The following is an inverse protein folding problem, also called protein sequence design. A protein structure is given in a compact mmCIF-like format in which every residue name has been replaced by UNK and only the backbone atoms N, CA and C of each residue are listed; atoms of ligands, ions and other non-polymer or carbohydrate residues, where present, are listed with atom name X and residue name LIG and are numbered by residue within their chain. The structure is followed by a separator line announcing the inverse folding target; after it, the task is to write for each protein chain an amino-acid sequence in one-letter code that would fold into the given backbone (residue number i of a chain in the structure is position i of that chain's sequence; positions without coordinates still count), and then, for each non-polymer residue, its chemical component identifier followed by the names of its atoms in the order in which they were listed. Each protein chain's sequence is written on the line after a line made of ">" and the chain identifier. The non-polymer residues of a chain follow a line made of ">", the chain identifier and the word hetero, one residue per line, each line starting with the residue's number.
data_IF_774227085829
#
_entry.id   IF_774227085829
#
_cell.length_a   1.000
_cell.length_b   1.000
_cell.length_c   1.000
_cell.angle_alpha   90.00
_cell.angle_beta   90.00
_cell.angle_gamma   90.00
#
_symmetry.space_group_name_H-M   'P 1'
#
loop_
_entity.id
_entity.type
_entity.pdbx_description
1 polymer ?
#
# COMPACT_ATOMS: atom_id res chain seq x y z
N UNK A 1 15.22 -24.15 3.29
CA UNK A 1 16.76 -23.37 2.75
C UNK A 1 16.58 -21.99 3.69
N UNK A 2 17.33 -21.88 4.06
CA UNK A 2 17.91 -20.34 5.46
C UNK A 2 18.06 -19.10 4.34
N UNK A 3 17.06 -18.25 3.86
CA UNK A 3 17.17 -17.15 3.01
C UNK A 3 17.80 -16.23 3.87
N UNK A 4 17.65 -15.12 3.26
CA UNK A 4 18.69 -13.58 3.93
C UNK A 4 18.08 -12.77 4.46
N UNK A 5 16.43 -13.50 4.40
CA UNK A 5 15.39 -12.59 4.69
C UNK A 5 13.97 -13.39 5.23
N UNK A 6 13.67 -12.48 6.71
CA UNK A 6 12.38 -13.31 6.93
C UNK A 6 11.11 -12.65 6.25
N UNK A 7 10.04 -13.56 6.40
CA UNK A 7 8.85 -13.59 5.76
C UNK A 7 7.65 -12.87 6.33
N UNK A 8 6.60 -11.63 5.90
CA UNK A 8 5.69 -10.93 6.50
C UNK A 8 4.62 -10.68 5.93
N UNK A 9 3.73 -11.10 6.20
CA UNK A 9 2.44 -11.17 5.01
C UNK A 9 1.37 -10.02 6.49
N UNK A 10 0.82 -9.18 5.77
CA UNK A 10 -0.02 -8.47 6.44
C UNK A 10 -1.39 -8.80 5.56
N UNK A 11 -2.31 -9.24 7.27
CA UNK A 11 -3.82 -9.85 6.85
C UNK A 11 -4.63 -8.98 7.70
N UNK A 12 -5.85 -8.73 7.54
CA UNK A 12 -7.08 -8.08 8.37
C UNK A 12 -7.85 -9.35 9.05
N UNK A 13 -8.04 -9.81 10.59
CA UNK A 13 -8.50 -11.06 10.71
C UNK A 13 -9.88 -10.95 10.16
N UNK A 14 -10.96 -10.27 9.41
CA UNK A 14 -11.80 -10.47 8.69
C UNK A 14 -11.76 -11.44 8.00
N UNK A 15 -10.66 -11.06 7.05
CA UNK A 15 -10.20 -11.45 5.74
C UNK A 15 -8.97 -12.86 5.72
N UNK A 16 -10.17 -14.01 6.32
CA UNK A 16 -9.38 -14.94 6.89
C UNK A 16 -9.84 -15.80 5.66
N UNK A 17 -10.32 -16.04 4.75
CA UNK A 17 -10.11 -16.59 3.60
C UNK A 17 -8.85 -16.39 2.12
N UNK A 18 -8.46 -15.28 1.87
CA UNK A 18 -7.23 -14.32 1.90
C UNK A 18 -5.85 -14.75 2.47
N UNK A 19 -6.20 -15.02 4.24
CA UNK A 19 -4.86 -15.81 5.01
C UNK A 19 -4.79 -17.23 4.20
N UNK A 20 -5.70 -17.69 3.97
CA UNK A 20 -5.74 -18.65 3.46
C UNK A 20 -4.98 -19.55 1.89
N UNK A 21 -5.64 -18.61 1.19
CA UNK A 21 -4.94 -18.58 -0.04
C UNK A 21 -3.56 -18.58 -0.09
N UNK A 22 -3.03 -17.17 0.24
CA UNK A 22 -1.85 -16.57 0.89
C UNK A 22 -0.48 -17.50 1.47
N UNK A 23 -1.47 -18.28 2.05
CA UNK A 23 -0.81 -19.46 3.43
C UNK A 23 -0.27 -20.91 1.85
N UNK A 24 -1.48 -20.87 1.22
CA UNK A 24 -1.29 -22.47 0.11
C UNK A 24 0.10 -21.78 -0.57
N UNK A 25 -0.23 -20.58 -1.38
CA UNK A 25 0.56 -19.91 -2.18
C UNK A 25 1.97 -20.00 -2.08
N UNK A 26 2.21 -19.87 -0.63
CA UNK A 26 3.91 -19.01 0.72
C UNK A 26 4.63 -20.76 0.34
N UNK A 27 3.45 -21.77 0.56
CA UNK A 27 3.98 -22.89 0.44
C UNK A 27 5.47 -23.46 0.14
N UNK A 28 6.35 -24.28 0.64
CA UNK A 28 6.53 -24.45 1.96
C UNK A 28 6.78 -23.55 2.86
N UNK A 29 7.21 -22.11 2.01
CA UNK A 29 7.91 -21.57 3.05
C UNK A 29 6.91 -20.59 4.47
N UNK A 30 7.56 -20.66 5.34
CA UNK A 30 6.84 -19.85 6.40
C UNK A 30 7.15 -18.55 6.65
N UNK A 31 6.07 -17.60 7.19
CA UNK A 31 5.64 -16.37 7.04
C UNK A 31 5.63 -16.10 8.80
N UNK A 32 5.54 -14.77 9.49
CA UNK A 32 5.10 -14.35 10.07
C UNK A 32 3.87 -13.69 9.80
N UNK A 33 2.42 -13.84 10.69
CA UNK A 33 1.27 -12.86 9.90
C UNK A 33 1.35 -11.67 10.98
N UNK A 34 1.37 -10.22 9.92
CA UNK A 34 0.78 -8.73 10.56
C UNK A 34 -0.41 -9.25 10.52
N UNK A 35 -1.21 -8.71 11.92
CA UNK A 35 -2.56 -8.44 11.86
C UNK A 35 -2.44 -6.85 11.46
N UNK A 36 -3.11 -6.69 10.22
CA UNK A 36 -3.11 -5.62 9.72
C UNK A 36 -4.54 -4.40 10.29
N UNK A 37 -4.15 -2.88 10.85
CA UNK A 37 -4.94 -2.34 11.21
C UNK A 37 -6.43 -1.78 10.08
N UNK A 38 -7.72 -2.20 10.31
CA UNK A 38 -8.23 -1.96 9.64
C UNK A 38 -8.95 -0.40 9.68
N UNK A 39 -8.89 0.07 8.50
CA UNK A 39 -9.03 1.51 8.54
C UNK A 39 -10.03 2.34 9.47
N UNK A 40 -11.36 1.35 9.29
CA UNK A 40 -12.96 1.78 10.10
C UNK A 40 -12.73 1.71 11.56
N UNK A 41 -11.95 1.15 12.40
CA UNK A 41 -11.54 1.20 13.56
C UNK A 41 -10.89 2.48 14.25
N UNK A 42 -10.38 2.93 13.35
CA UNK A 42 -9.47 4.27 13.57
C UNK A 42 -10.19 5.73 13.98
N UNK A 43 -11.26 5.20 14.40
CA UNK A 43 -12.37 6.57 14.92
C UNK A 43 -12.57 6.76 16.53
N UNK A 44 -11.99 7.85 17.20
CA UNK A 44 -12.02 8.37 18.56
C UNK A 44 -12.67 7.48 19.30
N UNK A 45 -11.79 7.38 20.31
CA UNK A 45 -12.11 6.58 21.53
C UNK A 45 -11.73 5.03 21.64
N UNK A 46 -11.00 4.54 20.96
CA UNK A 46 -10.45 3.42 21.04
C UNK A 46 -8.96 3.68 21.25
N UNK A 47 -7.99 3.38 22.49
CA UNK A 47 -7.05 3.72 23.41
C UNK A 47 -5.74 2.95 22.47
N UNK A 48 -6.12 1.85 21.59
CA UNK A 48 -4.91 1.14 20.37
C UNK A 48 -4.89 1.98 19.45
N UNK A 49 -5.69 3.07 19.02
CA UNK A 49 -5.56 3.73 17.65
C UNK A 49 -5.34 5.33 18.14
N UNK A 50 -5.18 6.05 19.53
CA UNK A 50 -4.64 6.51 19.98
C UNK A 50 -2.69 6.72 20.00
N UNK A 51 -2.69 5.49 19.96
CA UNK A 51 -1.16 5.49 20.09
C UNK A 51 -1.19 5.85 18.38
N UNK A 52 -1.82 5.18 17.25
CA UNK A 52 -1.11 5.68 16.41
C UNK A 52 -1.35 6.36 15.48
N UNK A 53 -2.13 7.82 16.44
CA UNK A 53 -2.24 9.40 16.03
C UNK A 53 -0.67 9.88 16.12
N UNK A 54 -0.24 9.56 16.70
CA UNK A 54 1.11 9.92 16.80
C UNK A 54 1.98 10.02 15.33
N UNK A 55 1.73 8.46 14.98
CA UNK A 55 2.51 8.65 13.48
C UNK A 55 2.35 8.85 12.40
N UNK A 56 0.69 9.53 12.50
CA UNK A 56 -0.21 9.85 10.87
C UNK A 56 0.28 11.64 11.40
N UNK A 57 0.39 11.98 10.23
CA UNK A 57 0.77 13.50 10.39
C UNK A 57 -0.53 14.21 10.37
N UNK A 58 -0.87 15.41 11.14
CA UNK A 58 -2.21 15.56 11.64
C UNK A 58 -3.10 16.35 10.86
N UNK A 59 -2.73 16.59 9.71
CA UNK A 59 -3.72 16.75 8.18
C UNK A 59 -4.08 15.38 7.83
N UNK A 60 -3.31 14.65 7.60
CA UNK A 60 -3.36 13.30 7.53
C UNK A 60 -4.84 12.75 8.11
N UNK A 61 -4.96 12.80 9.43
CA UNK A 61 -5.72 12.32 10.39
C UNK A 61 -7.20 12.45 10.08
N UNK A 62 -7.27 13.86 9.64
CA UNK A 62 -8.81 14.20 9.05
C UNK A 62 -8.94 13.82 7.14
N UNK A 63 -8.35 14.34 6.33
CA UNK A 63 -8.32 14.30 5.05
C UNK A 63 -8.03 13.27 4.20
N UNK A 64 -7.47 11.96 4.81
CA UNK A 64 -7.14 11.05 4.47
C UNK A 64 -7.88 9.69 4.69
N UNK A 65 -8.54 8.97 3.46
CA UNK A 65 -9.12 7.85 3.71
C UNK A 65 -9.28 6.85 4.55
N UNK A 66 -10.17 6.39 5.27
CA UNK A 66 -9.51 5.31 6.59
C UNK A 66 -8.77 4.43 6.24
N UNK A 67 -9.37 3.61 5.51
CA UNK A 67 -8.74 2.72 4.66
C UNK A 67 -7.18 3.00 4.13
N UNK A 68 -6.99 3.56 3.63
CA UNK A 68 -5.69 3.96 3.29
C UNK A 68 -4.53 4.53 4.30
N UNK A 69 -4.89 4.88 5.56
CA UNK A 69 -4.74 4.94 6.63
C UNK A 69 -4.13 3.43 7.23
N UNK A 70 -5.34 2.83 6.92
CA UNK A 70 -5.48 1.53 7.67
C UNK A 70 -4.51 0.85 7.28
N UNK A 71 -3.80 0.62 5.30
CA UNK A 71 -3.09 0.25 4.89
C UNK A 71 -1.49 0.42 5.76
N UNK A 72 -1.36 2.03 5.17
CA UNK A 72 -0.03 2.20 5.75
C UNK A 72 0.45 1.86 6.90
N UNK A 73 -0.52 2.20 8.15
CA UNK A 73 -0.35 1.79 9.54
C UNK A 73 -0.14 0.50 10.10
N UNK A 74 -0.67 -0.62 8.63
CA UNK A 74 -0.04 -1.86 8.97
C UNK A 74 1.32 -2.46 8.20
N UNK A 75 1.38 -1.56 6.85
CA UNK A 75 2.99 -1.51 6.73
C UNK A 75 4.05 -1.29 7.94
N UNK A 76 3.64 0.14 8.03
CA UNK A 76 4.46 0.28 9.83
C UNK A 76 4.77 -0.84 10.82
N UNK A 77 3.60 -1.37 11.10
CA UNK A 77 3.48 -2.42 12.11
C UNK A 77 4.31 -3.47 11.50
N UNK A 78 4.33 -3.82 10.37
CA UNK A 78 4.98 -5.22 9.72
C UNK A 78 6.60 -4.54 9.62
N UNK A 79 7.11 -3.13 9.67
CA UNK A 79 8.48 -2.74 9.08
C UNK A 79 9.02 -2.56 10.92
N UNK A 80 7.75 -2.53 11.56
CA UNK A 80 8.38 -2.17 13.39
C UNK A 80 8.72 -3.57 14.03
N UNK A 81 7.75 -4.33 13.34
CA UNK A 81 7.42 -6.09 13.82
C UNK A 81 9.11 -6.28 13.33
N UNK A 82 9.63 -6.43 12.06
CA UNK A 82 11.05 -6.46 11.36
C UNK A 82 12.08 -6.29 12.43
N UNK A 83 12.10 -4.88 12.84
CA UNK A 83 13.51 -4.51 13.64
C UNK A 83 13.20 -4.96 14.36
N UNK A 84 12.35 -5.18 15.68
CA UNK A 84 12.28 -5.38 16.42
C UNK A 84 12.51 -6.98 16.88
N UNK A 85 11.97 -7.92 15.92
CA UNK A 85 11.96 -9.77 16.09
C UNK A 85 12.92 -10.15 15.19
N UNK A 86 13.71 -9.33 14.09
CA UNK A 86 14.34 -10.19 12.92
C UNK A 86 15.81 -10.10 13.26
N UNK A 87 16.97 -11.11 13.52
CA UNK A 87 18.07 -11.18 13.26
C UNK A 87 18.47 -10.78 11.51
N UNK A 88 17.88 -11.03 10.72
CA UNK A 88 18.47 -10.84 9.34
C UNK A 88 18.57 -9.62 8.74
N UNK A 89 18.81 -9.24 7.67
CA UNK A 89 19.22 -8.18 7.36
C UNK A 89 17.98 -7.36 6.38
N UNK A 90 17.32 -8.29 5.95
CA UNK A 90 15.79 -8.30 4.95
C UNK A 90 14.78 -8.60 5.56
N UNK A 91 13.46 -7.95 4.84
CA UNK A 91 12.41 -8.46 5.23
C UNK A 91 11.47 -8.34 4.13
N UNK A 92 10.96 -9.68 3.86
CA UNK A 92 10.23 -9.45 2.57
C UNK A 92 8.69 -9.23 3.08
N UNK A 93 7.92 -8.29 2.66
CA UNK A 93 6.72 -7.37 3.30
C UNK A 93 5.80 -7.93 1.98
N UNK A 94 4.76 -8.68 2.19
CA UNK A 94 3.79 -9.05 1.35
C UNK A 94 2.25 -8.17 2.32
N UNK A 95 1.10 -8.01 1.29
CA UNK A 95 -0.25 -8.18 1.36
C UNK A 95 -0.87 -9.43 1.52
N UNK A 96 -2.06 -9.94 1.96
CA UNK A 96 -2.36 -11.38 1.65
C UNK A 96 -2.86 -11.51 0.43
N UNK A 97 -3.30 -10.32 -0.65
CA UNK A 97 -3.45 -10.76 -2.09
C UNK A 97 -2.07 -10.63 -2.53
N UNK A 98 -0.78 -10.62 -2.34
CA UNK A 98 -0.10 -11.12 -3.13
C UNK A 98 0.49 -12.68 -3.41
N UNK A 99 0.43 -12.86 -4.52
CA UNK A 99 0.30 -14.03 -5.37
C UNK A 99 1.83 -14.45 -6.56
N UNK A 100 2.70 -14.84 -6.12
CA UNK A 100 3.66 -15.41 -6.70
C UNK A 100 3.87 -15.70 -8.22
N UNK A 101 4.01 -15.00 -8.87
CA UNK A 101 3.97 -15.12 -10.55
C UNK A 101 5.05 -16.77 -10.84
N UNK A 102 5.56 -17.29 -10.00
CA UNK A 102 6.20 -18.48 -10.29
C UNK A 102 6.39 -19.26 -9.25
N UNK A 103 6.62 -20.59 -9.01
CA UNK A 103 7.34 -21.82 -8.22
C UNK A 103 8.64 -21.38 -7.47
N UNK A 104 9.67 -20.69 -8.28
CA UNK A 104 10.57 -20.64 -7.87
C UNK A 104 11.09 -19.19 -7.40
N UNK A 105 9.96 -18.47 -6.84
CA UNK A 105 9.97 -17.33 -6.67
C UNK A 105 10.90 -16.73 -5.55
N UNK A 106 11.09 -18.00 -4.23
CA UNK A 106 11.74 -17.83 -3.50
C UNK A 106 13.25 -17.31 -3.79
N UNK A 107 13.94 -18.14 -5.23
CA UNK A 107 15.09 -17.65 -5.87
C UNK A 107 15.14 -16.56 -6.27
N UNK A 108 13.83 -16.39 -7.01
CA UNK A 108 13.56 -14.71 -7.87
C UNK A 108 13.78 -13.61 -6.80
N UNK A 109 13.25 -13.79 -5.92
CA UNK A 109 13.63 -13.05 -4.13
C UNK A 109 14.80 -12.64 -4.00
N UNK A 110 15.77 -14.13 -4.19
CA UNK A 110 16.78 -13.85 -3.47
C UNK A 110 17.66 -13.35 -4.72
N UNK A 111 17.58 -13.88 -5.95
CA UNK A 111 18.53 -13.07 -7.28
C UNK A 111 18.22 -11.30 -7.18
N UNK A 112 16.86 -11.27 -6.69
CA UNK A 112 16.69 -9.23 -6.91
C UNK A 112 17.53 -8.96 -5.33
N UNK A 113 17.81 -9.10 -4.65
CA UNK A 113 18.46 -8.77 -3.67
C UNK A 113 20.12 -8.50 -4.07
N UNK A 114 20.48 -9.78 -4.32
CA UNK A 114 22.13 -10.13 -5.05
C UNK A 114 22.16 -9.26 -5.90
N UNK A 115 21.52 -8.87 -7.35
CA UNK A 115 21.69 -8.23 -8.33
C UNK A 115 21.06 -6.41 -8.33
N UNK A 116 20.23 -6.39 -7.41
CA UNK A 116 19.99 -4.93 -6.69
C UNK A 116 21.77 -3.85 -6.87
N UNK A 117 21.26 -2.52 -6.97
CA UNK A 117 22.29 -1.63 -6.72
C UNK A 117 22.26 -1.76 -5.11
N UNK A 118 23.60 -1.45 -5.13
CA UNK A 118 24.64 -1.66 -4.11
C UNK A 118 23.88 -0.79 -2.79
N UNK A 119 23.28 0.43 -2.90
CA UNK A 119 22.91 1.50 -2.52
C UNK A 119 21.21 1.22 -2.33
N UNK A 120 20.62 0.29 -2.60
CA UNK A 120 19.02 -0.14 -2.83
C UNK A 120 18.65 0.25 -1.18
N UNK A 121 17.51 0.67 -1.17
CA UNK A 121 16.77 0.70 0.41
C UNK A 121 16.03 -0.09 0.40
N UNK A 122 14.89 -0.40 -0.99
CA UNK A 122 13.91 -1.10 -1.06
C UNK A 122 13.70 -1.82 -2.37
N UNK A 123 13.72 -2.53 -2.31
CA UNK A 123 12.82 -3.45 -4.07
C UNK A 123 11.89 -3.86 -4.29
N UNK A 124 11.45 -2.99 -4.90
CA UNK A 124 9.77 -3.27 -5.07
C UNK A 124 9.67 -4.76 -6.06
N UNK A 125 8.83 -5.89 -5.61
CA UNK A 125 8.84 -6.90 -6.09
C UNK A 125 7.51 -7.19 -6.86
N UNK A 126 6.73 -6.15 -7.08
CA UNK A 126 5.47 -6.45 -8.13
C UNK A 126 5.64 -4.59 -8.34
N UNK A 127 4.94 -4.17 -9.25
CA UNK A 127 4.80 -2.71 -9.72
C UNK A 127 3.60 -2.61 -10.76
N UNK A 128 3.21 -1.31 -10.87
CA UNK A 128 1.89 -0.94 -11.76
C UNK A 128 2.17 0.40 -11.94
N UNK A 129 2.49 1.40 -12.56
CA UNK A 129 2.68 0.43 -14.30
C UNK A 129 3.96 -0.28 -13.98
N UNK A 130 3.85 -1.37 -14.87
CA UNK A 130 4.47 -2.29 -15.35
C UNK A 130 6.15 -2.08 -16.21
N UNK A 131 7.37 -1.99 -15.61
CA UNK A 131 8.26 -1.17 -16.30
C UNK A 131 8.62 -2.33 -17.24
N UNK A 132 8.69 -2.88 -18.70
CA UNK A 132 9.43 -3.16 -19.53
C UNK A 132 10.84 -3.16 -19.59
N UNK A 133 11.71 -3.51 -18.57
CA UNK A 133 13.21 -2.85 -18.32
C UNK A 133 14.09 -4.30 -18.54
N UNK A 134 15.51 -4.22 -18.50
CA UNK A 134 15.93 -5.61 -18.06
C UNK A 134 16.85 -5.00 -16.89
N UNK A 135 17.13 -3.70 -16.70
CA UNK A 135 17.37 -3.08 -15.05
C UNK A 135 16.47 -2.61 -14.33
N UNK A 136 17.04 -2.36 -12.90
CA UNK A 136 16.34 -1.62 -12.13
C UNK A 136 15.83 -0.40 -12.36
N UNK A 137 14.92 0.02 -11.78
CA UNK A 137 14.45 1.43 -12.10
C UNK A 137 14.09 1.97 -10.65
N UNK A 138 14.52 3.75 -10.99
CA UNK A 138 13.63 4.05 -9.84
C UNK A 138 12.40 4.91 -10.05
N UNK A 139 11.70 4.31 -10.96
CA UNK A 139 10.86 5.34 -12.06
C UNK A 139 9.40 4.90 -10.76
N UNK A 140 8.30 5.75 -10.65
CA UNK A 140 7.60 5.86 -9.45
C UNK A 140 6.45 4.65 -9.84
N UNK A 141 6.10 3.75 -8.68
CA UNK A 141 5.35 2.49 -9.45
C UNK A 141 4.05 2.84 -8.31
N UNK A 142 3.24 2.54 -7.99
CA UNK A 142 1.73 2.60 -7.61
C UNK A 142 1.63 1.54 -6.80
N UNK A 143 2.43 0.16 -6.34
CA UNK A 143 2.11 -1.09 -5.64
C UNK A 143 2.70 -0.83 -4.46
N UNK A 144 1.99 -1.43 -3.38
CA UNK A 144 2.86 -2.21 -2.25
C UNK A 144 2.44 -2.98 -1.21
N UNK A 145 2.10 -4.26 -2.37
CA UNK A 145 1.66 -5.44 -2.12
C UNK A 145 2.71 -6.59 -2.10
N UNK A 146 4.10 -5.94 -2.98
CA UNK A 146 5.35 -7.00 -2.21
C UNK A 146 6.23 -6.37 -2.11
N UNK A 147 7.26 -6.10 -1.49
CA UNK A 147 8.52 -5.59 -1.51
C UNK A 147 9.71 -6.14 -0.41
N UNK A 148 10.70 -6.15 -0.59
CA UNK A 148 11.72 -6.16 0.02
C UNK A 148 12.57 -5.09 1.07
N UNK A 149 12.60 -5.12 2.21
CA UNK A 149 13.24 -4.51 2.86
C UNK A 149 14.47 -4.07 3.33
N UNK A 150 15.49 -3.80 3.57
CA UNK A 150 16.71 -3.53 4.33
C UNK A 150 16.57 -2.65 6.09
N UNK A 151 17.42 -3.58 6.72
CA UNK A 151 16.94 -3.10 8.08
C UNK A 151 17.37 -1.38 7.87
N UNK A 152 18.30 -0.75 7.85
CA UNK A 152 18.52 0.50 7.89
C UNK A 152 17.47 0.90 7.30
N UNK A 153 16.90 0.67 5.89
CA UNK A 153 15.81 1.68 5.30
C UNK A 153 14.75 1.55 6.02
N UNK A 154 14.26 0.75 6.66
CA UNK A 154 13.07 -0.03 7.30
C UNK A 154 13.01 0.74 8.46
N UNK A 155 14.60 0.95 9.63
CA UNK A 155 14.59 2.41 10.41
C UNK A 155 14.35 3.77 10.12
N UNK A 156 15.04 4.09 8.74
CA UNK A 156 14.70 5.27 8.35
C UNK A 156 12.80 5.47 8.02
N UNK A 157 12.33 4.39 7.55
CA UNK A 157 10.74 4.70 7.14
C UNK A 157 10.22 4.94 8.33
N UNK A 158 10.78 4.50 9.35
CA UNK A 158 10.04 4.53 10.74
C UNK A 158 10.12 6.15 11.48
N UNK A 159 11.03 6.99 11.22
CA UNK A 159 11.27 8.23 11.48
C UNK A 159 10.53 9.23 11.10
N UNK A 160 9.43 8.79 9.65
CA UNK A 160 8.55 9.55 9.20
C UNK A 160 6.98 9.09 9.35
N UNK A 161 6.09 9.83 9.59
CA UNK A 161 5.04 10.20 9.87
C UNK A 161 4.15 9.62 8.50
N UNK A 162 3.00 8.87 8.85
CA UNK A 162 2.15 8.85 7.70
C UNK A 162 1.92 9.82 7.24
N UNK A 163 1.61 10.28 6.04
CA UNK A 163 1.25 11.74 5.21
C UNK A 163 0.12 10.56 4.31
N UNK A 164 0.34 9.89 3.20
CA UNK A 164 -1.33 9.49 2.19
C UNK A 164 -0.63 8.25 1.97
N UNK A 165 -1.27 7.45 0.82
CA UNK A 165 -1.10 6.19 0.59
C UNK A 165 0.58 5.59 0.72
N UNK A 166 0.10 4.38 1.25
CA UNK A 166 1.81 3.56 0.99
C UNK A 166 2.86 3.25 -0.04
N UNK A 167 1.90 3.17 -1.01
CA UNK A 167 2.49 2.96 -2.50
C UNK A 167 3.09 4.42 -2.91
N UNK A 168 2.39 5.62 -2.74
CA UNK A 168 2.70 6.95 -3.14
C UNK A 168 4.23 7.31 -1.82
N UNK A 169 3.81 7.20 -0.87
CA UNK A 169 4.37 7.61 -0.05
C UNK A 169 5.91 7.53 0.34
N UNK A 170 5.97 5.98 0.25
CA UNK A 170 7.26 5.36 0.04
C UNK A 170 8.48 6.14 -0.68
N UNK A 171 7.90 6.66 -1.37
CA UNK A 171 8.75 7.70 -2.60
C UNK A 171 9.28 9.00 -2.22
N UNK A 172 8.76 9.50 -0.74
CA UNK A 172 9.26 10.51 -0.31
C UNK A 172 10.31 10.38 1.36
N UNK A 173 10.26 9.05 1.59
CA UNK A 173 11.45 8.50 1.77
C UNK A 173 12.73 9.45 2.15
N UNK A 174 13.77 9.08 2.52
CA UNK A 174 14.90 9.11 2.17
C UNK A 174 15.73 8.15 1.85
N UNK A 175 15.35 7.37 1.25
CA UNK A 175 15.15 6.17 0.74
C UNK A 175 15.20 5.46 -0.43
N UNK A 176 16.42 5.17 -1.22
CA UNK A 176 16.62 4.45 -2.68
C UNK A 176 15.58 3.06 -2.61
N UNK A 177 14.02 3.50 -3.90
CA UNK A 177 13.50 2.64 -3.71
C UNK A 177 13.96 2.40 -5.00
N UNK A 178 13.72 0.44 -5.76
CA UNK A 178 13.88 0.00 -6.97
C UNK A 178 12.88 -0.27 -7.34
N UNK A 179 12.56 -0.81 -8.98
CA UNK A 179 11.67 -1.86 -9.18
C UNK A 179 11.74 -2.63 -9.41
N UNK A 180 11.94 -3.99 -9.38
CA UNK A 180 12.61 -4.85 -9.92
C UNK A 180 12.51 -5.29 -11.41
N UNK A 181 13.68 -5.52 -12.35
CA UNK A 181 12.82 -6.00 -13.82
C UNK A 181 12.12 -6.71 -14.07
N UNK A 182 11.50 -7.56 -12.96
CA UNK A 182 10.72 -8.72 -13.26
C UNK A 182 9.45 -9.15 -11.97
N UNK A 183 8.38 -8.64 -12.32
CA UNK A 183 7.34 -8.97 -10.99
C UNK A 183 7.26 -10.13 -10.86
N UNK A 184 7.68 -10.53 -9.27
CA UNK A 184 7.85 -11.77 -8.86
C UNK A 184 6.42 -11.92 -8.20
N UNK A 185 6.06 -10.77 -8.06
CA UNK A 185 4.32 -10.94 -7.45
C UNK A 185 3.51 -9.91 -8.12
N UNK A 186 2.33 -10.68 -7.46
CA UNK A 186 1.22 -10.10 -8.45
C UNK A 186 0.00 -9.53 -7.55
N UNK A 187 -0.70 -8.76 -7.98
CA UNK A 187 -1.53 -8.17 -6.99
C UNK A 187 -3.09 -9.42 -7.39
N UNK A 188 -3.68 -9.55 -6.93
CA UNK A 188 -5.17 -10.17 -7.07
C UNK A 188 -6.01 -9.22 -7.22
N UNK A 189 -6.55 -9.32 -8.05
CA UNK A 189 -7.70 -7.82 -8.14
C UNK A 189 -8.84 -8.86 -8.48
N UNK A 190 -9.95 -8.79 -7.78
CA UNK A 190 -10.89 -9.85 -8.26
C UNK A 190 -12.50 -9.38 -7.41
N UNK A 191 -13.34 -9.53 -7.62
CA UNK A 191 -15.12 -9.04 -7.55
C UNK A 191 -14.90 -9.43 -5.66
N UNK A 192 -14.27 -10.77 -5.13
CA UNK A 192 -14.49 -11.36 -3.97
C UNK A 192 -13.43 -10.83 -2.95
N UNK A 193 -12.13 -10.28 -3.34
CA UNK A 193 -11.11 -9.59 -3.08
C UNK A 193 -10.92 -7.86 -3.33
N UNK A 194 -12.26 -7.50 -3.23
CA UNK A 194 -12.34 -5.70 -4.26
C UNK A 194 -11.47 -5.37 -2.80
N UNK A 195 -10.78 -4.07 -3.38
CA UNK A 195 -9.90 -3.40 -2.69
C UNK A 195 -11.13 -2.51 -1.72
N UNK A 196 -10.43 -2.74 -0.81
CA UNK A 196 -11.37 -1.69 0.42
C UNK A 196 -11.26 0.12 -0.07
N UNK A 197 -10.04 0.28 -0.98
CA UNK A 197 -10.13 1.64 -1.24
C UNK A 197 -10.93 2.07 -2.65
N UNK A 198 -11.56 1.21 -2.91
CA UNK A 198 -12.87 1.30 -4.59
C UNK A 198 -14.03 1.53 -3.61
N UNK A 199 -14.92 2.33 -4.09
CA UNK A 199 -16.48 2.24 -3.81
C UNK A 199 -17.12 1.64 -4.89
N UNK A 200 -17.70 0.50 -4.50
CA UNK A 200 -18.88 -0.19 -5.66
C UNK A 200 -20.23 0.88 -5.58
N UNK A 201 -20.37 1.37 -5.46
CA UNK A 201 -22.00 2.23 -5.00
C UNK A 201 -21.83 3.60 -5.85
N UNK A 202 -21.35 4.24 -6.35
CA UNK A 202 -21.16 5.60 -7.30
C UNK A 202 -22.03 5.73 -7.68
N UNK A 203 -22.41 6.48 -8.21
CA UNK A 203 -23.03 7.36 -8.96
C UNK A 203 -22.85 7.97 -10.15
N UNK A 204 -21.70 8.83 -9.87
CA UNK A 204 -20.73 9.45 -10.25
C UNK A 204 -20.47 8.85 -11.76
N UNK A 205 -21.21 9.26 -13.10
CA UNK A 205 -21.02 8.91 -14.41
C UNK A 205 -19.61 8.69 -14.66
N UNK A 206 -18.40 9.19 -14.52
CA UNK A 206 -17.15 9.47 -14.29
C UNK A 206 -16.56 7.68 -14.26
N UNK A 207 -17.46 7.08 -13.09
CA UNK A 207 -16.64 5.86 -12.84
C UNK A 207 -17.30 5.02 -14.02
N UNK A 208 -18.41 5.14 -14.63
CA UNK A 208 -18.22 4.11 -15.58
C UNK A 208 -17.16 4.10 -17.01
N UNK A 209 -16.75 5.30 -16.93
CA UNK A 209 -15.13 5.21 -17.85
C UNK A 209 -13.95 4.67 -17.46
N UNK A 210 -13.70 4.83 -16.08
CA UNK A 210 -12.35 3.52 -15.44
C UNK A 210 -12.73 3.94 -14.02
N UNK A 211 -12.37 2.23 -14.04
CA UNK A 211 -12.28 1.71 -12.77
C UNK A 211 -11.23 2.65 -11.59
N UNK A 212 -10.20 3.50 -12.38
CA UNK A 212 -9.57 4.58 -11.69
C UNK A 212 -10.41 5.50 -11.05
N UNK A 213 -11.62 6.35 -11.41
CA UNK A 213 -12.27 7.01 -10.68
C UNK A 213 -13.21 6.72 -9.55
N UNK A 214 -13.20 5.06 -9.55
CA UNK A 214 -13.79 4.27 -8.35
C UNK A 214 -12.58 4.71 -7.18
N UNK A 215 -11.37 5.00 -7.22
CA UNK A 215 -10.23 5.14 -5.69
C UNK A 215 -10.62 6.46 -4.86
N UNK A 216 -10.87 6.16 -3.86
CA UNK A 216 -11.33 7.21 -2.45
C UNK A 216 -9.86 7.89 -2.65
N UNK A 217 -10.08 9.64 -2.80
CA UNK A 217 -8.83 10.33 -3.15
C UNK A 217 -8.84 11.07 -1.83
N UNK A 218 -10.05 11.67 -1.26
CA UNK A 218 -10.03 12.68 -0.28
C UNK A 218 -10.89 12.42 0.89
N UNK A 219 -10.80 12.59 2.20
CA UNK A 219 -12.29 12.46 3.23
C UNK A 219 -12.56 13.69 4.16
N UNK A 220 -13.25 14.07 3.73
CA UNK A 220 -13.93 15.34 4.48
C UNK A 220 -14.49 15.44 5.86
N UNK A 221 -14.01 15.76 6.79
CA UNK A 221 -15.22 15.56 8.03
C UNK A 221 -16.41 16.50 7.97
N UNK A 222 -17.27 15.77 8.05
CA UNK A 222 -18.84 16.74 8.29
C UNK A 222 -18.93 16.62 9.82
N UNK A 223 -20.00 17.26 9.93
CA UNK A 223 -20.73 17.31 11.18
C UNK A 223 -21.76 16.42 11.50
N UNK A 224 -22.18 15.21 10.38
CA UNK A 224 -23.01 14.20 10.49
C UNK A 224 -22.51 13.00 9.71
N UNK A 225 -20.99 12.74 9.68
CA UNK A 225 -20.26 11.53 9.32
C UNK A 225 -19.10 11.91 8.27
N UNK A 226 -17.76 11.26 8.19
CA UNK A 226 -17.23 11.77 7.08
C UNK A 226 -17.41 11.33 5.63
N UNK A 227 -17.58 11.93 4.45
CA UNK A 227 -17.91 11.95 3.13
C UNK A 227 -16.51 11.58 2.89
N UNK A 228 -16.32 10.23 1.89
CA UNK A 228 -15.54 9.95 1.26
C UNK A 228 -15.49 10.53 -0.45
N UNK A 229 -14.88 10.78 -0.96
CA UNK A 229 -14.48 11.60 -2.35
C UNK A 229 -13.49 10.76 -3.14
N UNK A 230 -14.15 10.21 -3.82
CA UNK A 230 -13.37 9.26 -5.21
C UNK A 230 -12.65 10.56 -6.27
N UNK A 231 -11.72 9.90 -7.20
CA UNK A 231 -11.18 10.48 -8.01
C UNK A 231 -12.23 10.91 -8.97
N UNK A 232 -13.12 10.41 -9.16
CA UNK A 232 -14.44 10.66 -9.87
C UNK A 232 -15.19 12.02 -9.38
N UNK A 233 -15.18 11.96 -8.34
CA UNK A 233 -15.96 12.71 -7.85
C UNK A 233 -15.25 14.53 -7.99
N UNK A 234 -14.09 14.33 -7.29
CA UNK A 234 -13.00 15.98 -7.23
C UNK A 234 -12.83 16.63 -8.89
N UNK A 235 -12.93 14.69 -10.05
CA UNK A 235 -13.10 15.41 -11.47
C UNK A 235 -14.16 15.91 -12.06
N UNK A 236 -15.65 15.63 -11.61
CA UNK A 236 -17.12 16.29 -11.56
C UNK A 236 -16.86 17.51 -10.66
N UNK A 237 -16.44 17.28 -9.66
CA UNK A 237 -16.57 18.88 -9.00
C UNK A 237 -15.68 20.12 -10.11
N UNK A 238 -14.61 19.50 -9.79
CA UNK A 238 -13.43 20.28 -10.63
C UNK A 238 -14.10 21.22 -12.07
N UNK A 239 -15.17 19.89 -13.13
CA UNK A 239 -15.77 20.19 -14.31
C UNK A 239 -16.78 21.21 -13.74
N UNK A 240 -17.55 20.92 -13.08
CA UNK A 240 -18.32 22.20 -12.71
C UNK A 240 -18.31 23.60 -12.35
N UNK A 241 -17.07 23.56 -11.52
CA UNK A 241 -15.95 24.82 -11.09
C UNK A 241 -15.87 25.29 -12.49
N UNK A 242 -15.23 25.10 -13.27
CA UNK A 242 -14.84 25.49 -14.56
C UNK A 242 -15.57 25.96 -14.94
N UNK A 243 -16.80 25.27 -15.40
CA UNK A 243 -17.54 25.61 -16.39
C UNK A 243 -18.77 27.07 -15.52
N UNK A 244 -18.90 26.80 -14.58
CA UNK A 244 -19.23 28.56 -13.87
C UNK A 244 -18.56 29.42 -13.70
N UNK A 245 -17.15 29.03 -13.51
CA UNK A 245 -16.29 30.26 -13.69
C UNK A 245 -16.09 30.85 -15.19
N UNK A 246 -16.88 30.28 -15.97
CA UNK A 246 -16.75 30.69 -17.35
C UNK A 246 -17.61 31.22 -18.12
N UNK A 247 -18.68 30.58 -17.70
CA UNK A 247 -20.16 31.52 -17.44
C UNK A 247 -20.35 32.64 -16.68
N UNK A 248 -20.22 32.64 -15.46
CA UNK A 248 -20.03 34.12 -14.51
C UNK A 248 -18.88 35.40 -15.37
N UNK A 249 -18.24 34.77 -16.13
CA UNK A 249 -17.24 35.92 -16.74
C UNK A 249 -17.73 36.37 -18.30
N UNK A 250 -19.20 35.58 -18.39
CA UNK A 250 -19.76 36.12 -19.95
C UNK A 250 -20.90 36.83 -19.14
N UNK A 251 -21.10 37.28 -18.19
CA UNK A 251 -22.26 38.47 -17.48
C UNK A 251 -21.68 39.59 -17.54
#
# INVERSE_FOLDING_TARGET
>A
MNHSFDIYVINLDKDVARLEEITKALKPNHFTRIQGVYGKDLIQGVPETEKLKDDVFITSKYFVPKNVLGSCLSHRKAVETFLKSSKKDYALILEDDATPTSKDYMSQVSKAVENAPKDWGIIKLDSWPTYSTSSYTTLPSLLATAYIVNKESAAKILQYKVVYYADIYMWFYNVNIYNCPTNIFQQIWDEKNGSNNKTNDSYNPLNYFSESFNFKMLRLPLVNGDVELTMGDLTLITIVLITASILSRKK
#
